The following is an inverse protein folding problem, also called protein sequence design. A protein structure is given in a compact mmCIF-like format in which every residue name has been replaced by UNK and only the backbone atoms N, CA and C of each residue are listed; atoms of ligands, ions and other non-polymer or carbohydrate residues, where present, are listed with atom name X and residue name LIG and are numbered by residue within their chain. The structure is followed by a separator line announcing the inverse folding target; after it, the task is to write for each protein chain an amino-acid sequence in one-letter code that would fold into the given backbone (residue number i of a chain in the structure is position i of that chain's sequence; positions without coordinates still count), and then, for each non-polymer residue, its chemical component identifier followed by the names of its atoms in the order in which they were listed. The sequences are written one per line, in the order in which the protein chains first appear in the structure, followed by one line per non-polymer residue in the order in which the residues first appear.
data_IF_079760371472
#
_entry.id   IF_079760371472
#
_cell.length_a   1.000
_cell.length_b   1.000
_cell.length_c   1.000
_cell.angle_alpha   90.00
_cell.angle_beta   90.00
_cell.angle_gamma   90.00
#
_symmetry.space_group_name_H-M   'P 1'
#
loop_
_entity.id
_entity.type
_entity.pdbx_description
1 polymer ?
#
# COMPACT_ATOMS: atom_id res chain seq x y z
N UNK A 1 -31.88 -26.29 12.73
CA UNK A 1 -31.06 -27.04 13.11
C UNK A 1 -31.35 -28.39 12.04
N UNK A 2 -29.96 -28.11 10.98
CA UNK A 2 -29.84 -28.96 9.92
C UNK A 2 -29.66 -30.23 10.53
N UNK A 3 -29.70 -31.69 10.26
CA UNK A 3 -28.97 -32.86 10.30
C UNK A 3 -27.69 -32.97 10.37
N UNK A 4 -26.74 -33.46 11.39
CA UNK A 4 -25.30 -33.45 11.38
C UNK A 4 -25.04 -34.70 9.86
N UNK A 5 -25.56 -34.97 8.91
CA UNK A 5 -25.38 -35.97 7.95
C UNK A 5 -24.51 -34.99 6.80
N UNK A 6 -24.97 -33.95 6.60
CA UNK A 6 -24.65 -32.68 5.88
C UNK A 6 -23.09 -32.71 5.92
N UNK A 7 -22.83 -32.15 7.67
CA UNK A 7 -21.56 -31.79 7.93
C UNK A 7 -20.51 -33.56 8.10
N UNK A 8 -21.15 -33.99 8.19
CA UNK A 8 -20.21 -35.47 7.96
C UNK A 8 -19.89 -35.85 6.45
N UNK A 9 -20.76 -35.66 5.84
CA UNK A 9 -20.00 -35.55 4.45
C UNK A 9 -19.29 -34.43 3.73
N UNK A 10 -19.89 -33.45 4.12
CA UNK A 10 -18.70 -32.08 4.21
C UNK A 10 -17.34 -32.77 4.47
N UNK A 11 -17.35 -32.70 5.54
CA UNK A 11 -16.09 -33.26 5.95
C UNK A 11 -15.13 -34.46 5.64
N UNK A 12 -15.82 -35.67 5.40
CA UNK A 12 -15.53 -36.98 3.95
C UNK A 12 -15.09 -35.87 2.75
N UNK A 13 -15.25 -35.08 2.19
CA UNK A 13 -15.19 -34.63 1.13
C UNK A 13 -14.08 -33.68 1.17
N UNK A 14 -13.99 -33.13 2.35
CA UNK A 14 -12.58 -32.45 2.45
C UNK A 14 -11.42 -33.04 3.00
N UNK A 15 -11.78 -34.09 3.70
CA UNK A 15 -10.43 -35.30 4.12
C UNK A 15 -9.82 -36.07 2.66
N UNK A 16 -10.96 -36.43 1.22
CA UNK A 16 -10.75 -36.59 0.02
C UNK A 16 -9.45 -35.34 -0.51
N UNK A 17 -10.20 -34.33 -0.65
CA UNK A 17 -9.90 -32.88 -1.55
C UNK A 17 -7.86 -32.88 -1.20
N UNK A 18 -7.88 -32.79 0.61
CA UNK A 18 -6.68 -32.97 0.85
C UNK A 18 -5.66 -33.52 0.31
N UNK A 19 -5.32 -34.98 0.09
CA UNK A 19 -4.65 -34.83 -0.90
C UNK A 19 -4.32 -35.33 -2.13
N UNK A 20 -5.79 -34.35 -3.35
CA UNK A 20 -5.01 -33.48 -4.19
C UNK A 20 -4.46 -32.05 -3.73
N UNK A 21 -5.25 -31.37 -3.21
CA UNK A 21 -4.25 -30.45 -2.75
C UNK A 21 -3.15 -30.29 -2.46
N UNK A 22 -2.72 -31.16 -1.43
CA UNK A 22 -1.20 -31.70 -1.14
C UNK A 22 0.13 -31.96 -2.67
N UNK A 23 -0.97 -32.74 -3.35
CA UNK A 23 -0.19 -32.91 -4.44
C UNK A 23 -0.78 -31.88 -6.03
N UNK A 24 -1.08 -30.33 -6.06
CA UNK A 24 -0.77 -29.81 -6.45
C UNK A 24 -0.10 -28.87 -5.29
N UNK A 25 -0.02 -28.86 -4.81
CA UNK A 25 0.68 -27.92 -3.86
C UNK A 25 2.52 -28.34 -4.15
N UNK A 26 2.91 -29.62 -3.80
CA UNK A 26 3.88 -30.62 -3.87
C UNK A 26 4.37 -30.13 -5.53
N UNK A 27 3.35 -30.35 -6.66
CA UNK A 27 3.54 -30.24 -8.11
C UNK A 27 4.20 -28.64 -8.07
N UNK A 28 3.46 -27.99 -7.44
CA UNK A 28 3.47 -26.35 -8.07
C UNK A 28 5.27 -25.91 -7.07
N UNK A 29 5.41 -26.25 -5.88
CA UNK A 29 6.42 -26.56 -5.16
C UNK A 29 8.27 -26.95 -6.18
N UNK A 30 7.97 -28.20 -6.53
CA UNK A 30 8.68 -28.93 -7.20
C UNK A 30 9.12 -27.48 -8.72
N UNK A 31 7.76 -27.14 -9.26
CA UNK A 31 8.48 -26.58 -10.82
C UNK A 31 8.66 -25.38 -9.73
N UNK A 32 8.38 -24.64 -8.65
CA UNK A 32 9.31 -23.43 -8.38
C UNK A 32 10.80 -23.93 -8.21
N UNK A 33 11.02 -24.93 -7.55
CA UNK A 33 12.02 -25.18 -6.65
C UNK A 33 13.16 -25.21 -8.42
N UNK A 34 12.56 -25.93 -9.49
CA UNK A 34 13.35 -25.83 -10.46
C UNK A 34 13.77 -25.00 -11.73
N UNK A 35 12.80 -23.60 -11.56
CA UNK A 35 12.84 -22.69 -12.24
C UNK A 35 13.26 -21.14 -11.85
N UNK A 36 12.80 -21.28 -10.00
CA UNK A 36 13.35 -20.36 -9.21
C UNK A 36 15.07 -19.57 -9.39
N UNK A 37 15.69 -20.81 -9.68
CA UNK A 37 17.19 -20.06 -9.67
C UNK A 37 17.32 -19.31 -11.39
N UNK A 38 16.74 -20.04 -12.34
CA UNK A 38 16.92 -19.97 -13.32
C UNK A 38 16.12 -18.06 -13.64
N UNK A 39 14.61 -18.12 -12.89
CA UNK A 39 13.85 -16.65 -12.70
C UNK A 39 14.61 -15.36 -12.07
N UNK A 40 15.50 -16.31 -10.97
CA UNK A 40 15.96 -15.27 -9.95
C UNK A 40 17.18 -14.58 -10.64
N UNK A 41 17.90 -15.61 -11.27
CA UNK A 41 19.13 -14.81 -12.51
C UNK A 41 18.92 -13.79 -13.28
N UNK A 42 17.83 -14.28 -14.65
CA UNK A 42 17.38 -13.49 -15.13
C UNK A 42 16.92 -11.84 -14.75
N UNK A 43 15.91 -11.84 -13.61
CA UNK A 43 15.49 -10.80 -12.85
C UNK A 43 17.03 -9.83 -12.36
N UNK A 44 17.62 -10.53 -11.51
CA UNK A 44 18.60 -10.09 -10.95
C UNK A 44 19.66 -9.47 -12.06
N UNK A 45 19.98 -10.11 -12.77
CA UNK A 45 21.14 -9.58 -14.03
C UNK A 45 20.01 -8.46 -14.81
N UNK A 46 18.92 -8.82 -15.68
CA UNK A 46 18.38 -8.02 -15.68
C UNK A 46 18.34 -6.45 -15.25
N UNK A 47 17.76 -6.33 -14.09
CA UNK A 47 17.63 -5.13 -13.04
C UNK A 47 18.46 -4.89 -13.02
N UNK A 48 20.02 -5.47 -12.23
CA UNK A 48 21.22 -5.18 -12.20
C UNK A 48 21.84 -4.37 -13.21
N UNK A 49 21.47 -4.87 -14.63
CA UNK A 49 21.98 -4.22 -15.94
C UNK A 49 21.14 -2.56 -16.20
N UNK A 50 20.10 -2.85 -16.05
CA UNK A 50 19.43 -1.60 -15.79
C UNK A 50 19.96 -0.65 -15.20
N UNK A 51 19.77 -1.28 -13.86
CA UNK A 51 20.33 0.00 -12.61
C UNK A 51 21.58 0.35 -12.98
N UNK A 52 22.53 -0.39 -13.58
CA UNK A 52 24.07 0.03 -13.52
C UNK A 52 23.90 0.88 -14.75
N UNK A 53 23.49 -0.14 -15.89
CA UNK A 53 23.64 1.30 -17.27
C UNK A 53 23.27 2.55 -16.84
N UNK A 54 22.08 2.62 -16.44
CA UNK A 54 21.25 4.09 -16.16
C UNK A 54 21.82 4.86 -15.11
N UNK A 55 22.37 4.38 -14.32
CA UNK A 55 22.65 5.32 -12.96
C UNK A 55 23.68 6.29 -13.15
N UNK A 56 24.97 6.17 -13.91
CA UNK A 56 25.43 7.79 -14.39
C UNK A 56 24.58 8.72 -15.32
N UNK A 57 23.34 8.24 -15.98
CA UNK A 57 22.57 8.96 -16.57
C UNK A 57 21.78 9.81 -15.56
N UNK A 58 20.93 8.44 -14.78
CA UNK A 58 20.22 9.24 -13.27
C UNK A 58 21.02 9.90 -12.34
N UNK A 59 22.26 9.86 -11.99
CA UNK A 59 22.92 10.75 -11.05
C UNK A 59 23.40 11.77 -11.72
N UNK A 60 23.38 12.21 -12.96
CA UNK A 60 23.56 13.21 -14.05
C UNK A 60 22.33 14.52 -14.07
N UNK A 61 21.12 13.45 -14.49
CA UNK A 61 20.18 14.26 -14.61
C UNK A 61 19.59 15.22 -12.97
N UNK A 62 19.82 13.62 -12.17
CA UNK A 62 19.29 14.46 -10.69
C UNK A 62 19.90 15.32 -9.96
N UNK A 63 21.34 15.54 -10.18
CA UNK A 63 22.23 16.38 -9.92
C UNK A 63 21.40 17.96 -10.83
N UNK A 64 21.42 17.61 -12.17
CA UNK A 64 20.65 18.99 -12.98
C UNK A 64 19.45 19.36 -12.99
N UNK A 65 18.87 18.83 -12.67
CA UNK A 65 17.29 18.80 -12.09
C UNK A 65 17.10 19.68 -11.07
N UNK A 66 18.31 18.83 -9.51
CA UNK A 66 18.36 19.76 -8.52
C UNK A 66 18.81 21.11 -8.52
N UNK A 67 20.13 21.28 -9.30
CA UNK A 67 20.46 22.43 -9.60
C UNK A 67 19.75 23.96 -10.00
N UNK A 68 18.69 22.99 -10.89
CA UNK A 68 18.55 23.89 -12.02
C UNK A 68 16.59 24.35 -11.85
N UNK A 69 16.09 23.42 -10.77
CA UNK A 69 14.80 23.88 -10.09
C UNK A 69 14.61 24.88 -9.45
N UNK A 70 12.93 25.74 -9.91
CA UNK A 70 13.48 26.86 -8.76
C UNK A 70 12.41 26.84 -7.53
N UNK A 71 11.88 25.62 -7.38
CA UNK A 71 11.16 25.18 -6.00
C UNK A 71 12.05 25.51 -5.36
N UNK A 72 13.20 24.98 -5.00
CA UNK A 72 14.54 24.91 -4.40
C UNK A 72 15.76 26.12 -3.83
N UNK A 73 15.60 26.64 -2.31
CA UNK A 73 16.26 27.59 -2.06
C UNK A 73 17.83 27.31 -2.22
N UNK A 74 19.03 28.36 -2.13
CA UNK A 74 19.85 27.79 -2.70
C UNK A 74 20.76 26.69 -1.70
N UNK A 75 20.40 27.22 -0.51
CA UNK A 75 21.27 26.78 0.75
C UNK A 75 20.22 24.96 0.84
N UNK A 76 19.41 24.98 0.17
CA UNK A 76 18.71 23.65 0.30
C UNK A 76 19.09 22.82 -0.89
N UNK A 77 19.30 23.59 -1.85
CA UNK A 77 20.69 22.79 -2.97
C UNK A 77 21.92 22.52 -2.71
N UNK A 78 22.12 22.75 -1.93
CA UNK A 78 23.57 22.36 -1.51
C UNK A 78 23.61 21.20 -0.40
N UNK A 79 22.33 21.69 0.28
CA UNK A 79 22.31 20.66 1.59
C UNK A 79 21.62 19.37 0.29
N UNK A 80 20.87 18.76 -0.25
CA UNK A 80 20.93 18.26 -0.94
C UNK A 80 22.34 17.48 -2.08
N UNK A 81 22.45 18.13 -2.84
CA UNK A 81 24.00 17.90 -3.53
C UNK A 81 24.62 17.15 -2.74
N UNK A 82 24.80 17.20 -1.28
CA UNK A 82 25.95 16.45 -0.06
C UNK A 82 25.07 14.97 0.10
N UNK A 83 23.86 15.19 0.14
CA UNK A 83 23.12 13.83 0.88
C UNK A 83 22.56 12.82 -0.55
N UNK A 84 22.98 13.43 -1.38
CA UNK A 84 22.69 12.77 -2.63
C UNK A 84 23.37 11.30 -3.27
N UNK A 85 24.76 11.32 -3.08
CA UNK A 85 25.77 10.38 -3.53
C UNK A 85 25.59 9.46 -2.12
N UNK A 86 24.97 9.75 -1.24
CA UNK A 86 24.63 8.51 -0.75
C UNK A 86 23.04 7.99 -0.80
N UNK A 87 22.35 8.71 -0.96
CA UNK A 87 20.87 8.35 -1.28
C UNK A 87 20.89 7.34 -2.79
N UNK A 88 21.94 8.01 -4.04
CA UNK A 88 21.94 7.12 -5.32
C UNK A 88 22.73 6.06 -4.91
N UNK A 89 23.80 5.60 -3.85
CA UNK A 89 24.61 4.58 -3.44
C UNK A 89 23.82 3.48 -2.77
N UNK A 90 22.59 4.03 -1.84
CA UNK A 90 21.69 3.02 -1.18
C UNK A 90 20.54 2.74 -2.07
N UNK A 91 20.22 3.62 -3.23
CA UNK A 91 19.29 2.98 -3.95
C UNK A 91 19.88 2.03 -5.00
N UNK A 92 21.17 1.96 -5.58
CA UNK A 92 21.74 1.00 -6.09
C UNK A 92 21.35 -0.26 -5.24
N UNK A 93 21.72 -0.15 -4.22
CA UNK A 93 22.09 -1.61 -2.98
C UNK A 93 20.83 -2.28 -2.54
N UNK A 94 19.90 -1.35 -2.52
CA UNK A 94 18.64 -1.62 -2.32
C UNK A 94 17.73 -2.11 -3.41
N UNK A 95 17.96 -1.70 -4.95
CA UNK A 95 17.53 -2.05 -6.05
C UNK A 95 18.11 -3.54 -6.64
N UNK A 96 19.59 -3.90 -6.31
CA UNK A 96 19.91 -5.22 -6.34
C UNK A 96 19.82 -6.05 -5.36
N UNK A 97 19.22 -6.21 -4.06
CA UNK A 97 19.11 -6.77 -3.36
C UNK A 97 17.67 -6.97 -3.51
N UNK A 98 16.66 -5.94 -3.67
CA UNK A 98 15.16 -6.76 -4.03
C UNK A 98 14.75 -6.96 -5.52
N UNK A 99 15.81 -7.38 -6.15
CA UNK A 99 15.63 -7.79 -7.58
C UNK A 99 15.74 -9.42 -6.79
N UNK A 100 16.75 -10.02 -6.13
CA UNK A 100 17.14 -11.18 -5.70
C UNK A 100 15.98 -11.37 -4.77
N UNK A 101 15.61 -10.72 -3.78
CA UNK A 101 14.34 -11.08 -3.28
C UNK A 101 13.28 -11.28 -4.08
N UNK A 102 13.14 -10.12 -4.76
CA UNK A 102 12.03 -10.62 -5.66
C UNK A 102 11.77 -11.26 -6.86
N UNK A 103 13.36 -11.87 -7.01
CA UNK A 103 12.98 -13.05 -8.33
C UNK A 103 13.00 -13.86 -7.57
N UNK A 104 13.56 -14.44 -5.98
CA UNK A 104 13.16 -15.42 -5.38
C UNK A 104 12.13 -15.59 -5.07
N UNK A 105 11.16 -14.86 -5.15
CA UNK A 105 9.81 -14.43 -4.64
C UNK A 105 8.76 -14.85 -5.63
N UNK A 106 9.32 -14.48 -6.44
CA UNK A 106 8.58 -14.40 -7.95
C UNK A 106 8.55 -15.78 -8.66
N UNK A 107 9.78 -16.69 -8.33
CA UNK A 107 10.26 -17.40 -9.14
C UNK A 107 9.56 -19.01 -7.90
N UNK A 108 9.46 -18.85 -7.43
CA UNK A 108 8.77 -19.64 -6.33
C UNK A 108 6.97 -19.60 -5.91
N UNK A 109 6.69 -18.52 -6.21
CA UNK A 109 5.39 -18.25 -5.83
C UNK A 109 4.40 -18.95 -7.49
N UNK A 110 4.92 -17.95 -8.46
CA UNK A 110 3.94 -17.82 -9.79
C UNK A 110 4.02 -18.94 -10.27
N UNK A 111 4.93 -20.22 -10.33
CA UNK A 111 4.20 -21.60 -10.74
C UNK A 111 3.93 -21.97 -9.55
N UNK A 112 3.50 -22.00 -8.28
CA UNK A 112 2.51 -21.98 -7.55
C UNK A 112 1.07 -21.91 -8.00
N UNK A 113 1.13 -20.58 -8.14
CA UNK A 113 -0.56 -20.26 -8.49
C UNK A 113 -0.56 -20.70 -9.39
N UNK A 114 0.22 -20.41 -10.99
CA UNK A 114 -0.67 -20.70 -12.13
C UNK A 114 -0.59 -22.82 -11.94
N UNK A 115 -0.32 -23.55 -10.94
CA UNK A 115 -0.94 -24.81 -10.87
C UNK A 115 -2.14 -25.21 -10.11
N UNK A 116 -2.34 -23.90 -9.46
CA UNK A 116 -3.34 -23.60 -8.55
C UNK A 116 -4.77 -23.02 -9.65
N UNK A 117 -4.63 -22.02 -10.80
CA UNK A 117 -5.22 -21.55 -11.51
C UNK A 117 -5.33 -22.21 -12.62
N UNK A 118 -4.82 -23.43 -12.93
CA UNK A 118 -5.09 -24.34 -13.59
C UNK A 118 -6.18 -25.67 -13.15
N UNK A 119 -6.50 -25.48 -11.54
CA UNK A 119 -7.39 -25.98 -11.45
C UNK A 119 -8.82 -25.14 -11.19
N UNK A 120 -8.15 -24.12 -10.90
CA UNK A 120 -9.34 -23.26 -10.53
C UNK A 120 -10.27 -22.76 -11.79
N UNK A 121 -9.31 -22.75 -12.90
CA UNK A 121 -10.11 -22.13 -14.45
C UNK A 121 -11.13 -22.92 -15.36
N UNK A 122 -11.13 -24.85 -14.39
CA UNK A 122 -11.22 -25.86 -15.07
C UNK A 122 -11.22 -25.68 -16.65
N UNK A 123 -9.86 -25.79 -16.85
CA UNK A 123 -9.05 -26.08 -18.54
C UNK A 123 -9.67 -27.43 -18.71
N UNK A 124 -10.07 -27.19 -20.22
CA UNK A 124 -9.92 -28.83 -21.13
C UNK A 124 -8.95 -29.77 -20.64
N UNK A 125 -8.17 -30.62 -20.25
CA UNK A 125 -7.10 -30.92 -19.90
C UNK A 125 -6.24 -30.94 -18.90
N UNK A 126 -7.01 -30.47 -17.43
CA UNK A 126 -6.75 -30.25 -16.09
C UNK A 126 -5.30 -30.56 -16.03
N UNK A 127 -4.81 -31.47 -15.95
CA UNK A 127 -3.59 -32.55 -15.49
C UNK A 127 -2.63 -31.96 -16.22
N UNK A 128 -2.79 -31.60 -17.70
CA UNK A 128 -1.80 -31.09 -18.76
C UNK A 128 -1.60 -29.61 -18.50
N UNK A 129 -2.06 -29.11 -17.66
CA UNK A 129 -2.15 -27.42 -17.84
C UNK A 129 -1.68 -27.68 -16.52
N UNK A 130 -1.96 -28.21 -15.47
CA UNK A 130 -1.13 -28.25 -14.04
C UNK A 130 0.21 -28.45 -14.23
N UNK A 131 0.52 -29.61 -14.93
CA UNK A 131 2.03 -29.76 -15.13
C UNK A 131 2.80 -28.82 -16.33
N UNK A 132 2.55 -27.57 -17.17
CA UNK A 132 2.90 -26.74 -17.62
C UNK A 132 2.84 -25.51 -17.97
N UNK A 133 1.13 -25.39 -17.49
CA UNK A 133 1.24 -23.67 -17.00
C UNK A 133 2.01 -23.50 -15.71
N UNK A 134 2.56 -22.03 -15.97
CA UNK A 134 3.52 -21.81 -14.88
C UNK A 134 5.23 -22.08 -15.16
N UNK A 135 5.43 -22.46 -16.12
CA UNK A 135 6.70 -23.50 -16.69
C UNK A 135 7.63 -22.21 -17.34
N UNK A 136 7.33 -22.58 -18.72
CA UNK A 136 7.66 -21.39 -19.51
C UNK A 136 7.30 -19.80 -19.22
N UNK A 137 5.60 -19.72 -18.84
CA UNK A 137 4.91 -18.53 -18.85
C UNK A 137 5.55 -17.90 -17.58
N UNK A 138 6.20 -18.51 -16.95
CA UNK A 138 6.95 -17.68 -15.68
C UNK A 138 8.36 -17.28 -15.74
N UNK A 139 8.81 -17.85 -16.65
CA UNK A 139 10.13 -17.47 -17.48
C UNK A 139 9.92 -16.19 -18.28
N UNK A 140 9.02 -16.09 -19.51
CA UNK A 140 8.35 -15.06 -20.02
C UNK A 140 8.26 -13.74 -19.32
N UNK A 141 7.01 -14.15 -17.92
CA UNK A 141 7.01 -13.24 -17.13
C UNK A 141 8.43 -12.92 -15.97
N UNK A 142 8.99 -13.11 -16.09
CA UNK A 142 10.23 -12.43 -15.67
C UNK A 142 10.71 -11.79 -16.52
N UNK A 143 11.16 -12.24 -17.99
CA UNK A 143 11.00 -10.63 -18.82
C UNK A 143 10.59 -9.73 -19.09
N UNK A 144 9.08 -9.89 -18.76
CA UNK A 144 8.05 -8.85 -18.76
C UNK A 144 8.21 -7.98 -17.27
N UNK A 145 8.69 -8.19 -16.05
CA UNK A 145 9.24 -7.95 -15.14
C UNK A 145 10.56 -6.79 -15.02
N UNK A 146 11.41 -7.39 -16.05
CA UNK A 146 12.24 -6.85 -15.90
C UNK A 146 12.35 -5.65 -16.70
N UNK A 147 11.58 -5.62 -18.04
CA UNK A 147 11.09 -4.88 -18.95
C UNK A 147 10.25 -3.74 -18.31
N UNK A 148 8.87 -4.06 -17.30
CA UNK A 148 8.45 -3.16 -16.75
C UNK A 148 9.30 -2.21 -15.73
N UNK A 149 10.17 -3.40 -14.89
CA UNK A 149 10.99 -2.09 -14.43
C UNK A 149 11.90 -1.57 -14.92
N UNK A 150 12.37 -2.10 -16.14
CA UNK A 150 13.20 -0.86 -17.00
C UNK A 150 12.55 0.39 -17.36
N UNK A 151 11.13 0.31 -17.73
CA UNK A 151 10.10 1.09 -18.26
C UNK A 151 9.58 2.55 -16.84
N UNK A 152 9.67 1.58 -15.70
CA UNK A 152 9.60 3.15 -14.56
C UNK A 152 11.10 3.30 -14.49
N UNK A 153 12.36 3.29 -14.84
CA UNK A 153 13.48 3.36 -15.12
C UNK A 153 13.47 4.60 -15.99
N UNK A 154 13.52 4.62 -16.89
CA UNK A 154 13.24 5.31 -18.26
C UNK A 154 12.47 6.37 -18.42
N UNK A 155 11.09 5.83 -18.08
CA UNK A 155 10.16 7.09 -17.71
C UNK A 155 9.63 7.05 -16.62
N UNK A 156 9.21 6.72 -15.70
CA UNK A 156 8.69 7.57 -14.99
C UNK A 156 9.79 8.22 -13.96
N UNK A 157 11.10 7.54 -13.92
CA UNK A 157 12.18 8.51 -13.14
C UNK A 157 12.31 10.00 -13.78
N UNK A 158 12.51 10.18 -14.98
CA UNK A 158 12.53 11.31 -16.26
C UNK A 158 11.53 12.39 -15.81
N UNK A 159 10.19 11.64 -15.67
CA UNK A 159 8.96 12.16 -15.26
C UNK A 159 8.91 13.19 -14.77
N UNK A 160 9.34 12.09 -13.11
CA UNK A 160 9.53 13.01 -11.70
C UNK A 160 10.63 14.34 -11.79
N UNK A 161 11.77 13.72 -12.18
CA UNK A 161 12.82 15.06 -12.27
C UNK A 161 12.18 16.20 -12.91
N UNK A 162 11.88 15.69 -14.11
CA UNK A 162 11.28 17.28 -15.22
C UNK A 162 9.98 17.89 -14.43
N UNK A 163 8.92 17.01 -13.46
CA UNK A 163 8.15 17.90 -12.77
C UNK A 163 8.61 18.50 -11.68
N UNK A 164 10.00 17.94 -10.93
CA UNK A 164 10.40 18.67 -9.82
C UNK A 164 11.18 19.67 -10.79
N UNK A 165 11.73 19.99 -12.26
CA UNK A 165 11.93 20.84 -12.67
C UNK A 165 11.40 22.09 -13.07
N UNK A 166 10.46 22.17 -13.68
CA UNK A 166 9.46 22.58 -13.79
C UNK A 166 8.95 23.54 -13.05
N UNK A 167 8.06 22.98 -11.91
CA UNK A 167 7.73 23.57 -10.50
C UNK A 167 6.27 24.06 -10.68
N UNK A 168 5.52 24.18 -9.51
CA UNK A 168 3.77 24.84 -9.96
C UNK A 168 4.09 26.33 -10.55
N UNK A 169 3.36 27.31 -10.86
CA UNK A 169 3.38 28.66 -11.22
C UNK A 169 2.86 28.77 -10.24
N UNK A 170 3.15 29.78 -9.48
CA UNK A 170 2.68 30.60 -8.21
C UNK A 170 3.71 30.01 -6.47
N UNK A 171 4.57 29.27 -6.71
CA UNK A 171 5.22 28.52 -5.11
C UNK A 171 6.13 29.44 -4.99
N UNK A 172 6.01 29.62 -3.61
CA UNK A 172 7.49 30.10 -3.06
C UNK A 172 8.52 29.37 -3.08
N UNK A 173 9.81 29.41 -3.10
CA UNK A 173 10.48 28.67 -2.91
C UNK A 173 10.79 27.65 -1.31
N UNK A 174 11.21 26.75 -1.67
CA UNK A 174 10.87 25.77 -0.05
C UNK A 174 12.77 26.22 0.31
N UNK A 175 12.93 27.37 1.12
CA UNK A 175 14.10 27.63 2.03
C UNK A 175 14.12 26.68 3.30
N UNK A 176 15.50 26.15 3.55
CA UNK A 176 15.62 25.42 4.95
C UNK A 176 16.09 26.33 5.82
N UNK A 177 15.99 26.87 6.88
CA UNK A 177 16.59 27.18 8.02
C UNK A 177 18.02 26.29 8.30
N UNK A 178 18.85 26.63 8.20
CA UNK A 178 20.48 25.80 8.74
C UNK A 178 20.45 25.66 10.50
N UNK A 179 19.89 26.41 10.90
CA UNK A 179 20.07 26.21 12.53
C UNK A 179 19.30 25.49 13.45
N UNK A 180 18.14 24.96 13.11
CA UNK A 180 17.60 23.69 13.64
C UNK A 180 17.89 22.44 12.98
N UNK A 181 18.58 22.40 11.65
CA UNK A 181 19.20 21.40 10.77
C UNK A 181 19.71 19.89 12.05
N UNK A 182 21.24 20.27 12.56
CA UNK A 182 21.99 20.02 13.49
C UNK A 182 21.02 19.18 14.65
N UNK A 183 19.74 19.86 15.09
CA UNK A 183 19.24 19.29 15.76
C UNK A 183 17.85 17.95 15.23
N UNK A 184 17.60 18.57 14.01
CA UNK A 184 16.66 17.21 13.20
C UNK A 184 17.25 16.64 13.09
N UNK A 185 18.77 16.39 12.55
CA UNK A 185 19.96 15.14 12.26
C UNK A 185 19.79 14.21 13.87
N UNK A 186 20.17 14.96 15.02
CA UNK A 186 19.86 14.29 16.17
C UNK A 186 18.99 13.19 16.40
N UNK A 187 17.95 14.20 16.41
CA UNK A 187 16.35 13.97 16.86
C UNK A 187 16.20 12.97 15.86
N UNK A 188 15.96 12.91 14.86
CA UNK A 188 15.39 11.46 13.49
C UNK A 188 16.62 10.69 13.65
N UNK A 189 17.91 10.40 14.30
CA UNK A 189 18.77 9.39 14.68
C UNK A 189 18.27 8.94 15.68
N UNK A 190 18.14 9.26 16.87
CA UNK A 190 17.75 9.25 18.01
C UNK A 190 16.30 8.33 17.67
N UNK A 191 15.21 8.73 17.12
CA UNK A 191 13.92 8.25 16.35
C UNK A 191 14.43 6.67 16.14
N UNK A 192 15.32 6.68 14.79
CA UNK A 192 15.54 5.56 14.75
C UNK A 192 16.22 4.52 15.14
N UNK A 193 16.91 5.12 16.26
CA UNK A 193 17.56 3.88 17.12
C UNK A 193 16.47 3.49 18.42
N UNK A 194 15.56 3.90 18.57
CA UNK A 194 14.62 3.85 19.75
C UNK A 194 13.58 2.93 18.69
N UNK A 195 12.96 3.46 17.70
CA UNK A 195 11.49 3.03 16.84
C UNK A 195 11.68 1.64 16.60
N UNK A 196 13.41 1.73 15.30
CA UNK A 196 13.84 0.34 15.41
C UNK A 196 13.60 -0.90 15.66
N UNK A 197 14.07 -0.97 17.21
CA UNK A 197 13.75 -2.03 18.40
C UNK A 197 12.80 -2.12 18.33
N UNK A 198 12.11 -1.31 19.36
CA UNK A 198 11.00 -1.39 19.91
C UNK A 198 9.37 -1.32 19.19
N UNK A 199 9.06 -1.25 17.50
CA UNK A 199 8.24 -1.33 16.77
C UNK A 199 8.74 -2.92 15.67
N UNK A 200 9.85 -3.13 16.43
CA UNK A 200 10.11 -4.42 15.59
C UNK A 200 9.90 -5.66 17.05
N UNK A 201 9.98 -5.17 18.21
CA UNK A 201 9.36 -6.37 19.57
C UNK A 201 7.78 -6.10 19.36
N UNK A 202 7.53 -5.16 19.25
CA UNK A 202 6.02 -5.26 19.47
C UNK A 202 5.62 -5.81 18.15
N UNK A 203 5.85 -6.04 16.62
CA UNK A 203 5.98 -6.79 15.55
C UNK A 203 5.63 -8.00 15.87
N UNK A 204 6.63 -8.51 17.01
CA UNK A 204 7.15 -10.05 16.61
C UNK A 204 6.12 -10.64 17.71
N UNK A 205 5.63 -9.97 19.18
CA UNK A 205 5.07 -9.95 20.25
C UNK A 205 3.68 -10.14 19.66
N UNK A 206 3.01 -9.05 18.49
CA UNK A 206 1.78 -9.54 17.76
C UNK A 206 1.63 -10.40 16.77
N UNK A 207 2.87 -11.10 16.40
CA UNK A 207 2.72 -11.84 15.43
C UNK A 207 2.21 -13.26 15.61
N UNK A 208 1.91 -13.66 16.99
CA UNK A 208 1.49 -15.22 17.00
C UNK A 208 -0.10 -14.68 16.45
N UNK A 209 -0.61 -13.46 17.49
CA UNK A 209 -1.81 -13.27 17.82
C UNK A 209 -2.28 -12.79 16.11
N UNK A 210 -1.46 -12.03 15.10
CA UNK A 210 -2.19 -11.88 13.83
C UNK A 210 -2.74 -13.77 13.12
N UNK A 211 -1.39 -14.26 13.75
CA UNK A 211 -1.17 -15.79 12.60
C UNK A 211 -2.51 -16.50 13.21
N UNK A 212 -2.64 -16.76 14.29
CA UNK A 212 -3.79 -17.29 15.21
C UNK A 212 -5.15 -16.72 14.43
N UNK A 213 -5.18 -15.25 14.27
CA UNK A 213 -6.55 -14.64 14.34
C UNK A 213 -6.89 -14.39 12.56
N UNK A 214 -5.96 -14.55 12.18
CA UNK A 214 -5.84 -14.75 10.36
C UNK A 214 -6.15 -15.73 10.10
N UNK A 215 -5.31 -17.27 10.64
CA UNK A 215 -6.15 -18.48 10.64
C UNK A 215 -7.77 -18.98 10.51
N UNK A 216 -7.79 -18.41 11.96
CA UNK A 216 -9.10 -18.41 12.88
C UNK A 216 -10.08 -17.61 11.49
N UNK A 217 -10.16 -16.70 10.99
CA UNK A 217 -10.79 -16.21 9.81
C UNK A 217 -10.57 -17.09 8.47
N UNK A 218 -9.36 -17.38 8.07
CA UNK A 218 -9.82 -17.85 6.64
C UNK A 218 -10.50 -19.35 6.94
N UNK A 219 -10.05 -19.98 7.76
CA UNK A 219 -11.16 -21.28 8.04
C UNK A 219 -12.34 -20.89 8.32
N UNK A 220 -12.94 -19.81 8.68
CA UNK A 220 -14.06 -19.73 8.61
C UNK A 220 -14.75 -18.88 7.68
N UNK A 221 -13.84 -18.27 6.85
CA UNK A 221 -14.09 -17.94 5.34
C UNK A 221 -14.94 -19.55 4.57
N UNK A 222 -13.43 -20.47 4.83
CA UNK A 222 -13.51 -21.73 4.28
C UNK A 222 -14.97 -22.59 4.46
N UNK A 223 -15.21 -22.16 6.03
CA UNK A 223 -16.27 -23.12 6.69
C UNK A 223 -17.28 -22.57 5.90
N UNK A 224 -17.78 -21.44 6.28
CA UNK A 224 -19.08 -20.56 5.92
C UNK A 224 -19.42 -20.40 4.69
N UNK A 225 -18.79 -20.90 3.93
CA UNK A 225 -19.19 -20.67 2.11
C UNK A 225 -20.21 -21.89 1.88
N UNK A 226 -21.45 -21.82 2.69
CA UNK A 226 -22.26 -23.02 2.87
C UNK A 226 -23.03 -22.72 1.38
N UNK A 227 -22.89 -22.31 0.64
CA UNK A 227 -24.23 -22.48 -0.19
C UNK A 227 -23.93 -23.22 -1.53
N UNK A 228 -25.63 -23.22 -2.22
CA UNK A 228 -25.19 -24.16 -3.69
C UNK A 228 -24.13 -23.58 -4.65
N UNK A 229 -23.80 -22.25 -4.90
CA UNK A 229 -22.59 -22.13 -5.23
C UNK A 229 -21.24 -22.50 -4.97
N UNK A 230 -21.21 -23.34 -4.03
CA UNK A 230 -19.81 -24.40 -4.14
C UNK A 230 -18.94 -24.31 -5.33
N UNK A 231 -18.56 -23.55 -6.23
CA UNK A 231 -18.12 -23.88 -7.28
C UNK A 231 -16.53 -24.16 -6.73
N UNK A 232 -16.48 -25.60 -6.97
CA UNK A 232 -14.79 -26.23 -6.73
C UNK A 232 -13.80 -25.28 -7.40
N UNK A 233 -13.86 -24.18 -7.60
CA UNK A 233 -12.85 -23.19 -8.40
C UNK A 233 -11.81 -22.33 -7.23
N UNK A 234 -13.09 -22.32 -6.25
CA UNK A 234 -12.34 -21.12 -5.39
C UNK A 234 -11.77 -22.19 -3.89
N UNK A 235 -12.02 -22.90 -3.85
CA UNK A 235 -11.44 -23.79 -2.67
C UNK A 235 -10.23 -24.70 -2.60
N UNK A 236 -9.57 -24.76 -3.61
CA UNK A 236 -8.10 -24.65 -3.94
C UNK A 236 -7.40 -23.38 -3.70
N UNK A 237 -8.42 -21.96 -4.04
CA UNK A 237 -6.92 -20.90 -3.52
C UNK A 237 -7.16 -20.40 -1.80
N UNK A 238 -8.34 -21.02 -0.98
CA UNK A 238 -9.10 -20.63 0.11
C UNK A 238 -7.44 -21.55 0.92
N UNK A 239 -7.36 -23.04 0.17
CA UNK A 239 -6.33 -23.92 1.34
C UNK A 239 -4.67 -23.09 0.86
N UNK A 240 -4.53 -22.52 -0.32
CA UNK A 240 -3.17 -21.68 -0.39
C UNK A 240 -3.35 -21.21 0.17
N UNK A 241 -4.28 -19.82 0.35
CA UNK A 241 -3.92 -19.15 1.19
C UNK A 241 -3.72 -18.89 3.15
N UNK A 242 -4.51 -20.15 3.30
CA UNK A 242 -4.19 -20.53 4.32
C UNK A 242 -2.61 -21.09 4.88
N UNK A 243 -2.38 -22.01 3.91
CA UNK A 243 -0.62 -21.75 3.86
C UNK A 243 0.13 -21.15 3.97
N UNK A 244 -0.37 -20.31 2.78
CA UNK A 244 0.94 -19.04 2.71
C UNK A 244 0.44 -17.83 3.65
N UNK A 245 -0.17 -17.78 4.95
CA UNK A 245 -0.69 -17.24 5.87
C UNK A 245 0.54 -16.32 6.62
N UNK A 246 1.30 -17.57 7.16
CA UNK A 246 2.57 -17.53 7.53
C UNK A 246 3.65 -16.12 6.92
N UNK A 247 3.78 -16.95 5.80
CA UNK A 247 4.55 -15.85 4.83
C UNK A 247 3.96 -14.17 4.72
N UNK A 248 2.81 -14.24 4.86
CA UNK A 248 2.55 -13.27 5.11
C UNK A 248 2.81 -12.50 5.88
N UNK A 249 2.29 -13.33 7.54
CA UNK A 249 2.85 -12.39 8.87
C UNK A 249 4.16 -12.45 8.88
N UNK A 250 5.21 -13.26 8.47
CA UNK A 250 6.63 -12.82 8.28
C UNK A 250 7.02 -11.27 7.50
N UNK A 251 6.21 -11.08 6.30
CA UNK A 251 6.35 -10.32 5.40
C UNK A 251 6.07 -8.83 6.27
N UNK A 252 4.62 -8.65 7.03
CA UNK A 252 4.23 -7.85 8.06
C UNK A 252 5.04 -7.46 8.73
N UNK A 253 5.64 -8.47 9.79
CA UNK A 253 7.13 -8.19 10.56
C UNK A 253 8.05 -7.44 10.00
N UNK A 254 8.30 -7.93 8.93
CA UNK A 254 9.65 -7.99 8.19
C UNK A 254 9.35 -6.27 7.89
N UNK A 255 8.25 -5.67 6.73
CA UNK A 255 8.13 -4.83 6.33
C UNK A 255 7.12 -3.10 7.56
N UNK A 256 7.14 -4.50 8.85
CA UNK A 256 7.07 -3.46 10.25
C UNK A 256 8.22 -2.97 10.68
N UNK A 257 9.19 -3.56 10.68
CA UNK A 257 10.74 -3.47 10.76
C UNK A 257 11.83 -2.73 9.72
N UNK A 258 11.36 -2.60 7.90
CA UNK A 258 11.83 -1.52 7.60
C UNK A 258 10.74 0.00 7.66
N UNK A 259 9.27 -0.01 7.87
CA UNK A 259 8.69 1.14 8.53
C UNK A 259 8.95 1.66 9.59
N UNK A 260 9.61 1.38 10.82
CA UNK A 260 9.91 1.59 11.80
C UNK A 260 11.46 2.64 11.85
N UNK A 261 12.04 2.87 10.46
CA UNK A 261 13.16 3.45 10.13
C UNK A 261 12.67 4.85 9.66
N UNK A 262 11.18 4.92 8.83
CA UNK A 262 11.41 6.49 8.25
C UNK A 262 10.02 6.64 9.45
N UNK A 263 9.23 6.00 10.15
CA UNK A 263 8.44 6.27 11.22
C UNK A 263 9.52 7.04 12.48
N UNK A 264 10.30 6.59 13.19
CA UNK A 264 11.51 7.22 13.82
C UNK A 264 12.34 8.42 13.06
N UNK A 265 12.89 8.26 11.81
CA UNK A 265 12.82 9.40 11.48
C UNK A 265 12.32 10.76 11.55
N UNK A 266 11.07 10.89 11.21
CA UNK A 266 10.19 11.91 11.25
C UNK A 266 10.12 12.53 12.80
N UNK A 267 10.87 12.37 13.36
CA UNK A 267 11.04 12.66 15.12
C UNK A 267 11.86 14.36 14.32
N UNK A 268 12.89 13.86 13.44
CA UNK A 268 13.73 15.14 12.90
C UNK A 268 12.93 15.97 12.22
N UNK A 269 12.18 15.78 11.25
CA UNK A 269 10.73 17.12 10.76
C UNK A 269 10.05 17.80 11.97
N UNK A 270 9.65 16.34 12.87
CA UNK A 270 9.33 17.36 14.07
C UNK A 270 9.97 18.14 14.94
N UNK A 271 11.12 18.30 14.99
CA UNK A 271 12.27 18.96 15.64
C UNK A 271 12.10 20.07 14.69
N UNK A 272 12.50 20.37 13.50
CA UNK A 272 12.42 21.14 12.42
C UNK A 272 11.52 21.73 12.09
N UNK A 273 10.49 21.78 12.66
CA UNK A 273 9.50 22.22 12.21
C UNK A 273 9.10 23.39 14.11
N UNK A 274 9.04 22.65 14.62
CA UNK A 274 8.54 22.87 16.08
C UNK A 274 9.99 22.90 16.89
N UNK A 275 10.42 22.03 17.59
CA UNK A 275 11.39 22.45 18.94
C UNK A 275 11.84 20.60 19.22
N UNK A 276 13.17 20.67 19.73
CA UNK A 276 13.46 19.36 19.79
C UNK A 276 12.89 18.83 20.88
N UNK A 277 12.46 19.57 22.00
CA UNK A 277 11.21 18.68 22.92
C UNK A 277 10.67 17.98 22.21
N UNK A 278 9.78 18.07 21.02
CA UNK A 278 8.45 18.13 20.47
C UNK A 278 9.03 16.67 19.70
N UNK A 279 10.21 17.01 19.46
CA UNK A 279 10.72 15.28 18.24
C UNK A 279 11.08 14.36 19.35
N UNK A 280 11.25 14.75 20.75
CA UNK A 280 11.57 13.48 21.92
C UNK A 280 10.10 12.62 22.09
N UNK A 281 9.22 14.07 22.31
CA UNK A 281 7.66 13.70 22.50
C UNK A 281 7.06 12.92 21.48
N UNK A 282 7.62 12.87 20.70
CA UNK A 282 7.19 12.74 19.07
C UNK A 282 8.05 11.06 19.32
N UNK A 283 9.25 10.41 19.74
CA UNK A 283 9.70 9.60 19.48
C UNK A 283 8.56 8.65 20.11
N UNK A 284 8.58 8.67 21.35
CA UNK A 284 7.37 8.16 22.50
C UNK A 284 6.19 7.85 21.70
N UNK A 285 5.33 9.03 20.91
CA UNK A 285 4.19 8.96 20.43
C UNK A 285 4.18 8.58 19.75
N UNK A 286 5.16 7.71 18.71
CA UNK A 286 5.31 6.58 17.58
C UNK A 286 4.62 5.68 18.14
N UNK A 287 5.57 5.52 18.86
CA UNK A 287 5.63 4.06 19.59
C UNK A 287 3.95 3.65 19.94
N UNK A 288 3.34 4.68 20.51
CA UNK A 288 1.90 4.97 21.00
C UNK A 288 0.68 4.57 19.44
N UNK A 289 1.64 5.42 18.17
CA UNK A 289 1.07 5.64 16.98
C UNK A 289 0.59 4.14 16.26
N UNK A 290 1.57 3.33 16.32
CA UNK A 290 2.08 2.13 15.83
C UNK A 290 1.47 0.75 16.62
N UNK A 291 1.72 0.86 17.89
CA UNK A 291 0.51 0.29 18.77
C UNK A 291 -0.64 0.54 18.70
N UNK A 292 -1.55 1.40 18.83
CA UNK A 292 -2.44 1.88 18.09
C UNK A 292 -3.31 0.68 16.68
N UNK A 293 -2.45 1.31 15.63
CA UNK A 293 -2.65 0.73 14.25
C UNK A 293 -2.52 -0.70 14.44
N UNK A 294 -1.72 -0.95 15.01
CA UNK A 294 -1.55 -2.90 15.20
C UNK A 294 -2.56 -3.46 15.62
N UNK A 295 -2.96 -2.79 16.92
CA UNK A 295 -4.17 -2.86 17.60
C UNK A 295 -5.55 -2.75 16.71
N UNK A 296 -5.94 -1.61 15.87
CA UNK A 296 -6.52 -1.80 14.99
C UNK A 296 -6.69 -2.60 14.10
N UNK A 297 -5.78 -3.48 12.99
CA UNK A 297 -5.22 -4.10 12.47
C UNK A 297 -5.68 -5.13 12.50
N UNK A 298 -5.38 -5.66 13.65
CA UNK A 298 -5.57 -7.08 15.04
C UNK A 298 -6.50 -6.91 15.18
N UNK A 299 -8.36 -6.23 15.26
CA UNK A 299 -8.90 -5.92 15.65
C UNK A 299 -8.90 -6.39 17.51
N UNK A 300 -8.16 -5.45 17.99
CA UNK A 300 -7.89 -5.58 19.48
C UNK A 300 -8.38 -4.50 19.88
N UNK A 301 -8.76 -4.53 21.59
CA UNK A 301 -9.40 -2.94 21.87
C UNK A 301 -8.23 -2.17 21.70
N UNK A 302 -9.37 -1.03 21.47
CA UNK A 302 -9.20 0.48 20.94
C UNK A 302 -8.26 1.19 22.08
N UNK A 303 -7.08 2.16 21.24
CA UNK A 303 -6.32 2.58 22.20
C UNK A 303 -4.66 1.61 22.03
N UNK A 304 -3.74 2.65 22.53
CA UNK A 304 -2.28 2.25 22.87
C UNK A 304 -1.81 2.23 24.34
N UNK A 305 -1.23 0.97 25.06
CA UNK A 305 -0.58 0.72 26.45
C UNK A 305 0.59 2.09 26.35
N UNK A 306 0.91 2.43 25.36
CA UNK A 306 2.17 3.47 25.61
C UNK A 306 1.51 4.86 25.50
N UNK A 307 2.56 5.86 26.84
CA UNK A 307 1.51 7.64 26.48
C UNK A 307 1.65 7.72 25.31
N UNK A 308 0.71 8.73 25.11
CA UNK A 308 0.87 9.78 24.08
C UNK A 308 1.09 11.22 24.20
N UNK A 309 2.37 11.61 24.01
CA UNK A 309 2.39 13.14 23.95
C UNK A 309 2.24 13.67 23.20
N UNK A 310 1.78 14.93 23.60
CA UNK A 310 1.31 16.17 22.47
C UNK A 310 2.63 16.33 21.91
N UNK A 311 3.12 16.39 20.62
CA UNK A 311 4.26 16.37 19.79
C UNK A 311 4.00 17.81 18.84
N UNK A 312 3.16 18.73 19.14
CA UNK A 312 2.42 19.52 17.97
C UNK A 312 1.82 20.94 18.85
N UNK A 313 2.12 21.81 18.92
CA UNK A 313 1.27 22.74 19.17
C UNK A 313 -0.04 22.89 18.59
N UNK A 314 -1.18 23.09 19.10
CA UNK A 314 -2.35 22.95 19.12
C UNK A 314 -2.42 24.25 17.57
N UNK A 315 -3.50 23.97 16.48
CA UNK A 315 -2.68 25.09 15.43
C UNK A 315 -3.63 26.15 15.88
N UNK A 316 -2.54 27.21 15.79
CA UNK A 316 -3.16 28.64 15.65
C UNK A 316 -4.52 28.63 14.96
N UNK A 317 -5.57 28.86 15.26
CA UNK A 317 -6.87 29.17 14.78
C UNK A 317 -6.22 30.47 13.69
N UNK A 318 -5.92 30.10 12.08
CA UNK A 318 -6.05 30.87 11.29
C UNK A 318 -7.57 32.26 11.38
N UNK A 319 -7.07 33.23 12.02
CA UNK A 319 -8.44 34.06 11.96
C UNK A 319 -9.10 34.71 10.32
N UNK A 320 -10.17 33.58 9.90
CA UNK A 320 -10.81 33.80 8.74
C UNK A 320 -12.23 34.20 9.72
N UNK A 321 -12.51 35.41 9.83
CA UNK A 321 -13.72 36.25 9.84
C UNK A 321 -14.73 35.67 8.25
N UNK A 322 -15.75 35.10 9.06
CA UNK A 322 -16.96 34.67 8.39
C UNK A 322 -18.32 34.28 9.32
N UNK A 323 -18.88 34.78 10.10
CA UNK A 323 -20.18 34.38 10.65
C UNK A 323 -20.65 33.36 9.71
N UNK A 324 -21.32 32.46 10.62
CA UNK A 324 -22.90 31.92 10.71
C UNK A 324 -23.00 31.40 11.76
N UNK A 325 -23.57 32.37 12.67
CA UNK A 325 -24.94 31.75 13.74
C UNK A 325 -25.64 30.72 13.16
N UNK A 326 -26.53 30.12 14.08
CA UNK A 326 -27.40 29.34 14.26
C UNK A 326 -27.23 27.49 14.17
N UNK A 327 -27.54 27.36 15.38
CA UNK A 327 -28.65 26.22 16.17
C UNK A 327 -27.98 25.56 17.37
N UNK A 328 -27.90 26.45 18.76
CA UNK A 328 -27.80 25.91 19.79
C UNK A 328 -29.69 25.76 20.22
N UNK A 329 -29.91 24.46 20.07
CA UNK A 329 -31.24 24.19 21.48
C UNK A 329 -30.60 23.49 22.68
N UNK A 330 -31.02 24.58 23.73
CA UNK A 330 -30.76 24.21 24.97
C UNK A 330 -31.01 22.72 25.77
N UNK A 331 -30.18 22.37 26.41
CA UNK A 331 -30.45 21.60 27.86
C UNK A 331 -29.25 21.44 29.04
N UNK A 332 -29.58 22.27 30.21
CA UNK A 332 -28.13 21.85 30.70
C UNK A 332 -28.10 21.21 31.72
N UNK A 333 -27.17 20.51 32.18
CA UNK A 333 -26.81 19.89 33.60
C UNK A 333 -25.66 19.20 34.06
N UNK A 334 -24.08 19.66 34.53
CA UNK A 334 -23.22 18.94 35.36
C UNK A 334 -22.14 18.67 34.42
N UNK A 335 -21.08 19.72 34.53
CA UNK A 335 -19.75 19.52 34.50
C UNK A 335 -19.20 18.33 34.94
N UNK A 336 -18.35 17.76 34.64
CA UNK A 336 -16.90 17.46 35.26
C UNK A 336 -15.95 17.60 34.42
N UNK A 337 -14.74 17.90 35.20
CA UNK A 337 -13.10 18.57 34.73
C UNK A 337 -12.93 18.25 33.06
N UNK A 338 -12.48 19.06 32.67
CA UNK A 338 -11.29 19.16 31.62
C UNK A 338 -10.80 18.00 31.97
N UNK A 339 -10.88 17.01 30.40
CA UNK A 339 -9.93 15.85 29.92
C UNK A 339 -10.13 16.12 28.74
N UNK A 340 -8.49 16.00 28.58
CA UNK A 340 -7.97 16.40 27.12
C UNK A 340 -8.47 15.74 26.20
N UNK A 341 -8.81 16.67 24.66
CA UNK A 341 -9.62 16.07 23.73
C UNK A 341 -9.06 14.85 23.13
N UNK A 342 -9.52 13.51 23.54
CA UNK A 342 -9.76 12.35 23.33
C UNK A 342 -10.15 12.32 21.68
N UNK A 343 -9.64 12.30 20.63
CA UNK A 343 -10.15 11.63 19.50
C UNK A 343 -11.48 11.08 19.29
N UNK A 344 -12.48 11.10 20.00
CA UNK A 344 -13.48 10.41 20.29
C UNK A 344 -14.15 10.44 18.54
N UNK A 345 -13.39 10.10 17.74
CA UNK A 345 -13.76 9.86 16.36
C UNK A 345 -13.98 8.36 16.01
N UNK A 346 -15.19 7.53 16.46
CA UNK A 346 -15.10 6.26 15.59
C UNK A 346 -15.09 6.27 14.41
N UNK A 347 -13.66 5.13 14.50
CA UNK A 347 -13.71 5.40 12.97
C UNK A 347 -14.70 4.55 12.53
N UNK A 348 -15.47 4.96 11.43
CA UNK A 348 -16.52 4.33 10.35
C UNK A 348 -16.14 3.09 9.61
N UNK A 349 -16.08 1.83 9.87
CA UNK A 349 -15.93 1.04 9.21
C UNK A 349 -16.07 1.09 7.77
N UNK A 350 -14.88 1.12 7.02
CA UNK A 350 -14.07 1.05 5.76
C UNK A 350 -14.79 0.21 5.12
N UNK A 351 -16.61 -0.13 4.78
CA UNK A 351 -16.76 -1.19 3.91
C UNK A 351 -16.37 -0.46 2.53
N UNK A 352 -15.51 -1.47 2.00
CA UNK A 352 -14.88 -1.27 0.95
C UNK A 352 -15.91 -0.83 -0.29
N UNK A 353 -16.85 -1.56 -0.23
CA UNK A 353 -18.32 -2.03 -1.48
C UNK A 353 -18.84 -0.83 -1.03
N UNK A 354 -19.05 0.25 -0.10
CA UNK A 354 -19.74 1.44 0.06
C UNK A 354 -18.85 2.41 -0.38
N UNK A 355 -17.41 2.32 0.02
CA UNK A 355 -16.46 3.60 -0.85
C UNK A 355 -16.59 3.11 -2.44
N UNK A 356 -16.73 1.91 -2.66
CA UNK A 356 -16.09 1.82 -4.38
C UNK A 356 -17.54 2.35 -4.62
N UNK A 357 -19.15 1.92 -4.26
CA UNK A 357 -20.25 2.67 -4.82
C UNK A 357 -20.57 3.79 -4.73
N UNK A 358 -19.95 4.68 -3.78
CA UNK A 358 -19.79 5.86 -3.97
C UNK A 358 -19.24 6.02 -4.91
N UNK A 359 -17.68 6.29 -5.35
CA UNK A 359 -17.00 6.42 -6.38
C UNK A 359 -17.77 6.05 -7.64
N UNK A 360 -18.36 4.82 -8.00
CA UNK A 360 -18.83 4.66 -8.96
C UNK A 360 -20.20 5.82 -9.75
N UNK A 361 -20.97 6.31 -8.53
CA UNK A 361 -21.85 6.99 -8.37
C UNK A 361 -20.75 8.67 -8.54
N UNK A 362 -20.22 8.93 -8.20
CA UNK A 362 -19.36 10.07 -8.24
C UNK A 362 -18.68 10.12 -10.10
N UNK A 363 -18.38 8.90 -10.79
CA UNK A 363 -18.15 8.80 -11.86
C UNK A 363 -19.29 8.73 -12.84
N UNK A 364 -20.29 8.00 -12.28
CA UNK A 364 -21.65 7.92 -13.67
C UNK A 364 -22.03 9.96 -13.46
N UNK A 365 -21.72 10.47 -12.40
CA UNK A 365 -21.87 12.09 -12.14
C UNK A 365 -21.24 13.06 -13.19
N UNK A 366 -19.84 12.46 -13.56
CA UNK A 366 -19.00 13.24 -13.75
C UNK A 366 -19.00 12.64 -15.68
N UNK A 367 -18.86 11.47 -15.62
CA UNK A 367 -19.44 11.07 -17.07
C UNK A 367 -20.54 11.34 -17.74
N UNK A 368 -21.53 11.85 -17.00
CA UNK A 368 -23.05 11.90 -17.57
C UNK A 368 -22.65 13.63 -18.54
N UNK A 369 -21.80 14.36 -17.35
CA UNK A 369 -21.69 15.70 -17.59
C UNK A 369 -20.14 16.18 -19.24
N UNK A 370 -19.41 15.19 -18.89
CA UNK A 370 -18.68 14.73 -19.92
C UNK A 370 -18.97 14.33 -21.20
N UNK A 371 -20.13 13.34 -21.22
CA UNK A 371 -20.55 13.03 -22.38
C UNK A 371 -21.52 14.37 -22.79
N UNK A 372 -22.42 14.95 -22.04
CA UNK A 372 -22.58 16.65 -22.41
C UNK A 372 -21.70 17.46 -22.70
N UNK A 373 -20.56 17.33 -22.46
CA UNK A 373 -19.65 18.53 -23.25
C UNK A 373 -18.78 17.92 -24.35
N UNK A 374 -19.27 16.38 -24.52
CA UNK A 374 -18.39 15.91 -25.92
C UNK A 374 -17.10 15.35 -25.52
N UNK A 375 -16.85 15.30 -24.36
CA UNK A 375 -15.29 15.07 -23.61
C UNK A 375 -15.16 13.04 -23.75
N UNK A 376 -16.50 12.53 -23.77
CA UNK A 376 -16.39 11.16 -23.77
C UNK A 376 -17.20 11.10 -24.79
N UNK A 377 -16.56 10.37 -26.18
CA UNK A 377 -17.55 10.17 -27.52
C UNK A 377 -18.56 9.15 -27.35
N UNK A 378 -19.15 8.81 -28.36
CA UNK A 378 -20.19 7.78 -27.90
C UNK A 378 -19.34 6.11 -28.74
N UNK A 379 -17.98 7.28 -29.63
CA UNK A 379 -17.28 5.69 -30.04
C UNK A 379 -16.35 5.09 -28.04
N UNK A 380 -16.19 5.90 -27.13
CA UNK A 380 -15.18 5.41 -26.12
C UNK A 380 -16.55 4.42 -25.46
N UNK A 381 -17.59 5.03 -25.22
CA UNK A 381 -18.69 3.79 -24.68
C UNK A 381 -19.27 3.08 -24.93
N UNK A 382 -19.04 2.81 -26.62
CA UNK A 382 -18.68 1.37 -27.37
C UNK A 382 -17.86 0.52 -27.46
N UNK A 383 -16.58 1.23 -27.01
CA UNK A 383 -15.22 0.68 -27.08
C UNK A 383 -15.41 0.19 -25.51
N UNK A 384 -15.63 0.78 -24.43
CA UNK A 384 -15.62 0.25 -23.36
C UNK A 384 -17.16 -1.55 -23.18
N UNK A 385 -17.93 -0.94 -23.85
CA UNK A 385 -19.21 -2.11 -23.56
C UNK A 385 -18.68 -3.42 -24.57
N UNK A 386 -17.74 -3.37 -25.71
CA UNK A 386 -17.07 -4.20 -26.36
C UNK A 386 -16.29 -4.97 -26.26
N UNK A 387 -15.46 -4.65 -24.52
CA UNK A 387 -14.60 -5.62 -24.01
C UNK A 387 -13.40 -4.99 -24.21
N UNK A 388 -13.03 -4.49 -25.29
CA UNK A 388 -11.58 -3.69 -26.23
C UNK A 388 -11.52 -2.64 -24.80
N UNK A 389 -12.35 -2.25 -24.12
CA UNK A 389 -11.43 -0.98 -23.25
C UNK A 389 -11.44 -0.23 -23.49
N UNK A 390 -12.29 0.98 -23.68
CA UNK A 390 -11.81 2.46 -23.67
C UNK A 390 -11.05 3.00 -22.41
N UNK A 391 -9.34 3.21 -22.37
CA UNK A 391 -8.74 3.82 -21.39
C UNK A 391 -9.48 5.32 -21.11
N UNK A 392 -10.01 5.92 -21.25
CA UNK A 392 -10.95 7.26 -21.18
C UNK A 392 -12.06 6.74 -19.84
N UNK A 393 -12.63 6.00 -20.13
CA UNK A 393 -13.48 5.38 -19.06
C UNK A 393 -13.06 4.43 -18.16
N UNK A 394 -12.49 3.83 -18.77
CA UNK A 394 -11.75 2.57 -17.66
C UNK A 394 -10.93 2.74 -16.11
N UNK A 395 -10.03 3.87 -16.91
CA UNK A 395 -8.83 4.82 -16.95
C UNK A 395 -8.69 6.07 -16.22
N UNK A 396 -9.39 6.92 -16.98
CA UNK A 396 -9.53 8.57 -17.01
C UNK A 396 -10.43 9.11 -16.17
N UNK A 397 -11.59 8.63 -16.19
CA UNK A 397 -12.97 8.80 -15.95
C UNK A 397 -13.02 8.51 -13.80
N UNK A 398 -12.63 7.46 -14.00
CA UNK A 398 -12.06 7.16 -12.19
C UNK A 398 -10.80 7.82 -11.88
N UNK A 399 -9.99 8.32 -12.41
CA UNK A 399 -9.08 8.91 -12.16
C UNK A 399 -9.44 10.07 -11.76
N UNK A 400 -10.04 11.07 -12.98
CA UNK A 400 -10.52 12.52 -12.47
C UNK A 400 -11.41 12.66 -11.46
N UNK A 401 -12.14 11.58 -11.20
CA UNK A 401 -12.84 11.70 -9.66
C UNK A 401 -12.23 11.34 -8.67
N UNK A 402 -11.61 10.69 -8.51
CA UNK A 402 -10.74 10.07 -7.59
C UNK A 402 -9.38 11.67 -7.14
N UNK A 403 -9.38 12.25 -7.75
CA UNK A 403 -8.21 13.49 -8.15
C UNK A 403 -9.30 14.82 -7.22
N UNK A 404 -10.48 14.78 -7.91
CA UNK A 404 -11.61 15.92 -7.93
C UNK A 404 -11.59 15.43 -6.22
N UNK A 405 -12.38 14.25 -5.44
CA UNK A 405 -12.36 14.16 -3.98
C UNK A 405 -11.17 14.45 -3.74
N UNK A 406 -9.84 14.08 -3.74
CA UNK A 406 -8.62 14.24 -2.73
C UNK A 406 -8.70 15.83 -3.22
N UNK A 407 -8.60 17.00 -4.05
CA UNK A 407 -8.37 18.13 -4.37
C UNK A 407 -9.73 18.47 -3.54
N UNK A 408 -11.16 18.62 -3.38
CA UNK A 408 -12.10 18.96 -2.26
C UNK A 408 -11.72 18.65 -0.73
N UNK A 409 -11.21 17.70 -0.57
CA UNK A 409 -10.47 16.94 0.28
C UNK A 409 -9.42 18.48 1.36
N UNK A 410 -8.63 18.30 0.41
CA UNK A 410 -7.26 19.09 0.57
C UNK A 410 -8.00 20.60 1.01
N UNK A 411 -8.84 21.21 0.02
CA UNK A 411 -9.38 22.36 0.50
C UNK A 411 -10.11 22.20 1.30
N UNK A 412 -10.86 21.47 1.77
CA UNK A 412 -11.72 21.50 3.06
C UNK A 412 -10.77 21.43 4.59
N UNK A 413 -9.34 20.97 4.35
CA UNK A 413 -8.46 20.42 5.18
C UNK A 413 -9.10 19.44 5.98
N UNK A 414 -9.99 18.33 5.69
CA UNK A 414 -10.39 17.05 5.86
C UNK A 414 -9.39 15.82 6.00
N UNK A 415 -9.26 15.42 7.40
CA UNK A 415 -8.09 14.22 7.98
C UNK A 415 -8.95 13.04 7.22
N UNK A 416 -9.45 13.25 6.54
CA UNK A 416 -10.01 12.17 5.47
C UNK A 416 -10.16 12.64 3.91
N UNK A 417 -10.74 11.39 2.57
CA UNK A 417 -11.57 11.68 1.61
C UNK A 417 -12.56 12.03 1.63
N UNK A 418 -13.24 13.68 1.25
CA UNK A 418 -14.51 14.05 0.95
C UNK A 418 -15.27 13.63 -0.57
N UNK A 419 -15.68 12.10 -0.08
CA UNK A 419 -16.39 11.95 -1.15
C UNK A 419 -17.90 12.04 -0.71
N UNK A 420 -18.43 13.16 -1.54
CA UNK A 420 -20.10 13.68 -0.89
C UNK A 420 -20.59 14.41 0.10
N UNK A 421 -21.02 15.30 0.48
CA UNK A 421 -21.14 16.25 1.65
C UNK A 421 -21.24 15.35 2.77
N UNK A 422 -20.36 14.25 3.06
CA UNK A 422 -19.43 13.39 4.04
C UNK A 422 -18.42 13.12 4.43
N UNK A 423 -17.49 12.96 5.45
CA UNK A 423 -15.82 12.98 5.52
C UNK A 423 -15.65 11.15 5.76
N UNK A 424 -15.03 11.41 5.12
CA UNK A 424 -14.92 9.46 4.80
C UNK A 424 -12.98 9.62 5.58
N UNK A 425 -12.70 9.22 6.54
CA UNK A 425 -10.73 8.94 6.96
C UNK A 425 -10.37 7.66 5.83
N UNK A 426 -9.63 8.39 5.26
CA UNK A 426 -8.42 7.33 4.75
C UNK A 426 -6.76 7.80 4.99
N UNK A 427 -6.84 6.92 6.29
CA UNK A 427 -5.10 6.95 6.29
C UNK A 427 -4.36 6.44 4.96
N UNK A 428 -4.12 7.16 3.89
CA UNK A 428 -3.27 6.27 2.46
C UNK A 428 -2.01 7.04 2.99
N UNK A 429 -1.31 6.17 4.32
CA UNK A 429 0.32 6.13 4.25
C UNK A 429 0.67 4.78 3.21
N UNK A 430 0.84 4.93 1.84
CA UNK A 430 2.25 4.78 1.02
C UNK A 430 2.59 3.65 1.34
N UNK A 431 1.87 2.08 1.48
CA UNK A 431 3.14 0.94 1.71
C UNK A 431 1.48 0.02 0.38
N UNK A 432 0.73 0.66 -0.55
CA UNK A 432 0.65 -0.28 -1.58
C UNK A 432 0.86 0.53 -3.28
N UNK A 433 1.50 0.02 -3.50
CA UNK A 433 2.17 -0.42 -4.82
C UNK A 433 3.33 -1.06 -5.11
N UNK A 434 3.86 -2.50 -5.33
CA UNK A 434 2.96 -2.91 -6.24
C UNK A 434 2.89 -4.69 -5.94
N UNK A 435 2.79 -4.85 -4.57
CA UNK A 435 2.82 -6.29 -4.24
C UNK A 435 1.33 -7.34 -4.40
N UNK A 436 0.50 -6.92 -5.83
CA UNK A 436 -0.36 -7.60 -6.58
C UNK A 436 -0.67 -7.21 -7.93
N UNK A 437 0.36 -7.47 -8.94
CA UNK A 437 -0.17 -7.57 -10.57
C UNK A 437 -0.52 -8.97 -10.53
N UNK A 438 -2.05 -9.42 -9.77
CA UNK A 438 -2.81 -10.71 -10.26
C UNK A 438 -2.83 -10.49 -11.80
N UNK A 439 -3.09 -11.00 -13.04
CA UNK A 439 -3.55 -10.74 -14.02
C UNK A 439 -5.14 -10.99 -14.13
N UNK A 440 -5.64 -9.91 -14.63
CA UNK A 440 -6.81 -9.39 -15.18
C UNK A 440 -7.10 -10.65 -16.02
N UNK A 441 -8.40 -11.92 -15.28
CA UNK A 441 -8.94 -12.46 -15.72
C UNK A 441 -10.28 -11.47 -15.66
N UNK A 442 -10.62 -11.17 -17.15
CA UNK A 442 -11.94 -10.97 -17.69
C UNK A 442 -12.44 -12.06 -17.79
N UNK A 443 -13.93 -12.23 -16.96
CA UNK A 443 -15.12 -12.67 -17.73
C UNK A 443 -16.03 -11.64 -17.93
#
# INVERSE_FOLDING_TARGET
MEPPKEILSSLWNFIIFLPFFFGLLVLGTVKGVVFCPLVCLIMTIGNSAIILGLWPLHIVKTYYSILRTKQLGPILKIVLCICLPATLILWLVLGILGSIIGGALYGLLSPIFATFDAVGERKTNMLYHCFYDGTWDTVKGSFTVVRDFGDVCYHSYFSLLDDLRQGAPDVKYYEIRLLPLPGAIIAGSLGIVFDFPLVSLIAICKSPYMLFKGWHRLFHDLIGREGPFLETICVPFAGLAILLWPLAVVGAVLGSMLSSIFLGAYAGVVVYQESFWFGLCYIVASLAIYDEYSNDILDMPEGSCFPRPKYQKDPKPTKTTSRADSFSGSTSVRNPPSRGVSFNHPMVDLKPLELLDRIFKECQHHGEIFVSEGLITQQDINDAKSGKGSRVISIGLPAYCILQALLRSVKANSVGILLSKQMLFIQIILVFLPCCSFPTVYV
#
